data_IF_443243801935
#
_entry.id   IF_443243801935
#
_cell.length_a   1.000
_cell.length_b   1.000
_cell.length_c   1.000
_cell.angle_alpha   90.00
_cell.angle_beta   90.00
_cell.angle_gamma   90.00
#
_symmetry.space_group_name_H-M   'P 1'
#
loop_
_entity.id
_entity.type
_entity.pdbx_description
1 polymer ?
#
# COMPACT_ATOMS: atom_id res chain seq x y z
N UNK A 1 0.57 14.28 22.96
CA UNK A 1 0.98 14.50 22.26
C UNK A 1 1.62 14.38 20.91
N UNK A 2 0.86 15.54 20.70
CA UNK A 2 0.79 15.56 18.81
C UNK A 2 1.76 15.17 17.79
N UNK A 3 1.52 14.04 17.33
CA UNK A 3 2.76 13.32 16.15
C UNK A 3 2.92 14.64 14.99
N UNK A 4 4.41 14.47 14.68
CA UNK A 4 4.44 15.93 13.72
C UNK A 4 4.18 15.18 12.43
N UNK A 5 3.56 15.52 11.86
CA UNK A 5 3.15 15.22 10.21
C UNK A 5 3.82 14.95 9.66
N UNK A 6 5.33 15.25 9.70
CA UNK A 6 6.18 15.13 8.32
C UNK A 6 6.43 13.75 8.36
N UNK A 7 6.15 13.12 9.72
CA UNK A 7 6.28 11.60 9.50
C UNK A 7 5.46 10.39 9.78
N UNK A 8 3.86 11.28 8.90
CA UNK A 8 3.13 10.45 8.69
C UNK A 8 3.53 9.59 7.65
N UNK A 9 3.30 8.25 7.23
CA UNK A 9 3.31 7.55 6.10
C UNK A 9 1.71 7.57 5.98
N UNK A 10 1.23 7.97 4.80
CA UNK A 10 0.06 7.49 3.81
C UNK A 10 0.34 6.50 3.11
N UNK A 11 -0.98 5.12 3.56
CA UNK A 11 -0.77 4.14 2.73
C UNK A 11 -1.42 3.08 2.16
N UNK A 12 -1.55 2.70 1.08
CA UNK A 12 -2.42 2.25 0.16
C UNK A 12 -1.78 0.94 -0.17
N UNK A 13 -2.88 0.22 0.02
CA UNK A 13 -2.93 -1.61 -0.66
C UNK A 13 -3.67 -1.97 -1.78
N UNK A 14 -3.13 -2.53 -2.44
CA UNK A 14 -3.77 -3.00 -3.25
C UNK A 14 -3.42 -5.11 -2.89
N UNK A 15 -4.43 -5.31 -2.25
CA UNK A 15 -5.04 -6.44 -1.39
C UNK A 15 -5.16 -7.41 -2.27
N UNK A 16 -5.49 -7.30 -3.54
CA UNK A 16 -5.08 -8.27 -4.83
C UNK A 16 -4.06 -8.85 -4.75
N UNK A 17 -3.34 -7.93 -5.21
CA UNK A 17 -1.61 -8.19 -5.96
C UNK A 17 -0.53 -9.04 -4.27
N UNK A 18 -1.27 -8.39 -3.40
CA UNK A 18 -0.46 -8.25 -2.00
C UNK A 18 -1.43 -9.09 -0.94
N UNK A 19 -1.57 -10.30 -1.33
CA UNK A 19 -2.26 -10.95 -0.53
C UNK A 19 -1.63 -11.17 1.17
N UNK A 20 -2.68 -11.59 1.84
CA UNK A 20 -2.59 -12.07 3.54
C UNK A 20 -2.86 -13.25 3.37
N UNK A 21 -2.52 -14.17 4.68
CA UNK A 21 -3.18 -15.27 4.69
C UNK A 21 -3.78 -14.79 6.30
N UNK A 22 -4.82 -14.97 6.67
CA UNK A 22 -5.69 -14.49 7.50
C UNK A 22 -5.47 -14.85 9.32
N UNK A 23 -3.88 -15.65 9.53
CA UNK A 23 -3.35 -15.61 10.56
C UNK A 23 -2.53 -14.38 10.56
N UNK A 24 -1.97 -13.55 9.59
CA UNK A 24 -1.09 -12.53 9.60
C UNK A 24 -2.02 -11.18 10.13
N UNK A 25 -3.11 -10.73 10.45
CA UNK A 25 -3.99 -9.82 9.87
C UNK A 25 -3.79 -9.03 11.29
N UNK A 26 -3.35 -10.21 12.28
CA UNK A 26 -3.87 -9.34 13.86
C UNK A 26 -2.38 -8.72 14.00
N UNK A 27 -1.31 -8.80 13.59
CA UNK A 27 0.40 -8.39 13.76
C UNK A 27 0.57 -7.60 12.98
N UNK A 28 -0.80 -7.06 11.41
CA UNK A 28 -0.48 -6.63 10.22
C UNK A 28 0.11 -5.03 10.42
N UNK A 29 -0.58 -4.49 11.19
CA UNK A 29 -0.58 -2.98 11.84
C UNK A 29 0.93 -2.71 12.29
N UNK A 30 1.20 -3.64 13.46
CA UNK A 30 2.05 -3.86 14.19
C UNK A 30 3.83 -3.75 13.41
N UNK A 31 3.87 -5.03 12.28
CA UNK A 31 4.72 -4.99 11.59
C UNK A 31 5.12 -4.20 10.70
N UNK A 32 4.29 -3.13 9.77
CA UNK A 32 4.13 -2.66 8.99
C UNK A 32 5.10 -1.08 10.08
N UNK A 33 4.20 -0.38 11.07
CA UNK A 33 5.15 0.56 11.49
C UNK A 33 6.17 0.00 12.39
N UNK A 34 6.57 -0.95 12.43
CA UNK A 34 8.08 -1.82 12.70
C UNK A 34 8.77 -1.49 11.72
N UNK A 35 8.22 -1.94 10.79
CA UNK A 35 9.12 -1.72 9.22
C UNK A 35 9.61 -1.10 8.93
N UNK A 36 8.49 0.61 8.88
CA UNK A 36 8.67 1.78 8.59
C UNK A 36 10.06 2.29 9.55
N UNK A 37 9.72 1.96 10.85
CA UNK A 37 10.75 2.61 11.92
C UNK A 37 11.78 2.07 11.60
N UNK A 38 12.32 1.05 10.57
CA UNK A 38 13.64 0.57 10.60
C UNK A 38 14.16 1.84 9.45
N UNK A 39 13.68 2.53 8.25
CA UNK A 39 13.79 3.53 7.90
C UNK A 39 14.14 4.81 8.32
N UNK A 40 13.39 5.21 9.29
CA UNK A 40 12.99 6.11 10.31
C UNK A 40 12.32 5.63 11.34
N UNK A 41 12.95 6.34 12.64
CA UNK A 41 12.33 5.62 13.46
C UNK A 41 11.18 6.81 13.99
N UNK A 42 10.54 7.72 13.65
CA UNK A 42 9.93 9.00 14.18
C UNK A 42 8.29 8.21 12.94
N UNK A 43 8.90 7.16 11.92
CA UNK A 43 7.48 7.59 11.23
C UNK A 43 6.75 6.56 11.78
N UNK A 44 5.23 6.85 11.11
CA UNK A 44 4.35 6.40 11.63
C UNK A 44 2.98 6.14 10.87
N UNK A 45 2.08 5.45 10.80
CA UNK A 45 1.06 5.63 9.60
C UNK A 45 -0.04 6.71 10.43
N UNK A 46 -0.25 7.16 8.86
CA UNK A 46 -1.64 8.06 8.68
C UNK A 46 -2.98 7.57 9.25
N UNK A 47 -3.74 8.33 9.83
CA UNK A 47 -5.31 8.06 10.67
C UNK A 47 -5.73 6.92 9.24
N UNK A 48 -5.95 7.31 8.38
CA UNK A 48 -6.44 7.15 6.86
C UNK A 48 -5.80 6.32 6.19
N UNK A 49 -6.07 4.90 5.76
CA UNK A 49 -5.24 3.86 4.59
C UNK A 49 -6.14 4.07 3.79
N UNK A 50 -5.72 3.47 3.18
CA UNK A 50 -6.25 2.68 1.90
C UNK A 50 -6.40 1.55 1.25
N UNK A 51 -7.38 0.05 0.85
CA UNK A 51 -6.87 -0.57 0.72
C UNK A 51 -7.66 -1.13 -0.26
N UNK A 52 -7.47 -1.10 -1.63
CA UNK A 52 -7.92 -1.26 -2.54
C UNK A 52 -7.66 -2.78 -3.13
N UNK A 53 -9.49 -3.44 -3.39
CA UNK A 53 -9.53 -4.87 -4.12
C UNK A 53 -11.04 -5.42 -4.20
N UNK A 54 -11.24 -6.67 -4.65
CA UNK A 54 -12.52 -6.56 -4.87
C UNK A 54 -13.52 -7.07 -3.46
N UNK A 55 -14.47 -6.32 -3.08
CA UNK A 55 -14.78 -6.70 -1.72
C UNK A 55 -15.37 -8.18 -1.07
N UNK A 56 -15.63 -8.64 -2.24
CA UNK A 56 -16.04 -10.44 -2.20
C UNK A 56 -14.56 -11.56 -2.51
N UNK A 57 -13.64 -10.63 -2.53
CA UNK A 57 -12.06 -11.75 -1.80
C UNK A 57 -12.55 -11.99 -0.49
N UNK A 58 -11.96 -13.50 -0.51
CA UNK A 58 -12.26 -14.01 1.07
C UNK A 58 -11.39 -13.13 1.96
N UNK A 59 -10.43 -12.54 2.10
CA UNK A 59 -9.58 -11.81 3.06
C UNK A 59 -10.67 -10.93 3.31
N UNK A 60 -10.99 -9.66 2.22
CA UNK A 60 -11.75 -8.70 2.84
C UNK A 60 -13.09 -8.67 3.68
N UNK A 61 -14.11 -9.64 2.43
CA UNK A 61 -14.69 -9.49 3.53
C UNK A 61 -14.80 -10.49 4.78
N UNK A 62 -14.10 -11.21 4.67
CA UNK A 62 -13.49 -11.91 6.40
C UNK A 62 -13.20 -10.93 7.18
N UNK A 63 -12.57 -9.78 7.00
CA UNK A 63 -11.79 -8.96 8.06
C UNK A 63 -11.81 -7.52 7.73
N UNK A 64 -13.26 -7.09 6.94
CA UNK A 64 -13.52 -6.09 6.64
C UNK A 64 -13.65 -4.81 8.12
N UNK A 65 -14.61 -5.77 8.75
CA UNK A 65 -14.82 -5.07 10.44
C UNK A 65 -13.30 -4.74 10.95
N UNK A 66 -12.38 -5.62 11.11
CA UNK A 66 -11.12 -5.21 11.39
C UNK A 66 -10.06 -4.28 10.70
N UNK A 67 -10.46 -4.33 9.59
CA UNK A 67 -9.73 -3.40 8.50
C UNK A 67 -10.38 -1.73 8.60
N UNK A 68 -11.03 -1.74 8.69
CA UNK A 68 -12.32 -0.26 9.26
C UNK A 68 -12.22 0.00 10.41
N UNK A 69 -12.02 -0.75 11.57
CA UNK A 69 -11.69 -0.47 13.07
C UNK A 69 -9.88 0.20 13.17
N UNK A 70 -8.99 -0.62 12.09
CA UNK A 70 -7.42 0.10 11.60
C UNK A 70 -7.43 1.17 11.08
N UNK A 71 -8.53 1.89 10.94
CA UNK A 71 -8.55 2.95 9.57
C UNK A 71 -8.31 2.69 8.31
N UNK A 72 -8.70 1.56 7.89
CA UNK A 72 -8.64 1.63 6.22
C UNK A 72 -10.10 1.83 5.76
N UNK A 73 -10.09 2.15 4.61
CA UNK A 73 -11.35 3.04 3.78
C UNK A 73 -10.96 1.44 2.48
N UNK A 74 -12.00 0.83 2.53
CA UNK A 74 -12.06 -0.40 1.61
C UNK A 74 -12.63 0.35 0.16
N UNK A 75 -11.77 0.16 -0.98
CA UNK A 75 -12.36 0.81 -2.27
C UNK A 75 -12.42 -0.56 -3.13
N UNK A 76 -14.09 -0.91 -3.54
CA UNK A 76 -13.77 -1.87 -4.27
C UNK A 76 -13.37 -1.85 -5.47
N UNK A 77 -12.96 -2.49 -6.09
CA UNK A 77 -12.36 -2.95 -7.29
C UNK A 77 -12.85 -4.31 -8.13
N UNK A 78 -14.38 -3.79 -8.93
CA UNK A 78 -15.07 -4.96 -9.23
C UNK A 78 -14.88 -5.40 -10.25
N UNK A 79 -14.77 -6.82 -10.32
CA UNK A 79 -14.32 -8.02 -11.77
C UNK A 79 -15.35 -7.17 -12.55
N UNK A 80 -14.56 -6.80 -14.06
CA UNK A 80 -14.63 -6.19 -15.17
C UNK A 80 -15.24 -7.61 -15.52
N UNK A 81 -16.59 -7.68 -16.46
CA UNK A 81 -17.57 -8.89 -17.50
C UNK A 81 -16.25 -9.08 -17.82
N UNK A 82 -16.16 -10.24 -18.20
CA UNK A 82 -15.25 -10.91 -19.73
C UNK A 82 -16.35 -10.57 -20.85
N UNK A 83 -15.99 -9.83 -21.73
CA UNK A 83 -15.67 -9.81 -23.26
C UNK A 83 -14.40 -10.86 -23.36
N UNK A 84 -14.93 -11.78 -23.81
CA UNK A 84 -13.66 -12.45 -24.96
C UNK A 84 -12.68 -11.93 -25.88
N UNK A 85 -11.91 -11.56 -25.09
CA UNK A 85 -10.52 -11.51 -26.61
C UNK A 85 -9.08 -10.93 -25.99
N UNK A 86 -9.44 -9.95 -24.46
CA UNK A 86 -8.24 -9.43 -23.86
C UNK A 86 -8.05 -9.78 -22.30
N UNK A 87 -7.45 -10.25 -21.76
CA UNK A 87 -7.01 -10.48 -20.76
C UNK A 87 -6.58 -9.11 -19.76
N UNK A 88 -7.47 -8.71 -19.18
CA UNK A 88 -6.78 -7.07 -18.41
C UNK A 88 -7.13 -7.80 -16.70
N UNK A 89 -6.16 -7.83 -16.28
CA UNK A 89 -5.67 -7.61 -14.76
C UNK A 89 -6.97 -6.49 -14.36
N UNK A 90 -7.32 -6.72 -13.12
CA UNK A 90 -8.01 -5.36 -12.93
C UNK A 90 -7.62 -4.82 -12.20
N UNK A 91 -8.21 -3.61 -12.12
CA UNK A 91 -7.39 -2.10 -12.41
C UNK A 91 -7.18 -1.21 -10.62
N UNK A 92 -6.87 -2.28 -10.12
CA UNK A 92 -6.30 -1.70 -8.66
C UNK A 92 -5.48 -0.66 -8.90
N UNK A 93 -4.15 -0.73 -9.85
CA UNK A 93 -3.26 -0.15 -10.04
C UNK A 93 -3.93 1.61 -10.64
N UNK A 94 -4.86 1.43 -11.48
CA UNK A 94 -5.66 3.09 -11.91
C UNK A 94 -6.27 3.51 -10.24
N UNK A 95 -7.23 2.69 -9.88
CA UNK A 95 -7.86 2.92 -8.65
C UNK A 95 -7.10 3.44 -6.95
N UNK A 96 -5.86 3.03 -6.93
CA UNK A 96 -4.96 2.99 -6.30
C UNK A 96 -4.54 4.66 -6.84
N UNK A 97 -4.18 4.96 -7.92
CA UNK A 97 -3.42 6.30 -8.75
C UNK A 97 -4.53 7.13 -8.48
N UNK A 98 -5.96 6.93 -8.63
CA UNK A 98 -7.25 8.07 -8.47
C UNK A 98 -7.47 8.24 -6.84
N UNK A 99 -7.00 7.21 -6.22
CA UNK A 99 -7.08 7.53 -4.55
C UNK A 99 -5.70 8.59 -3.98
N UNK A 100 -4.88 8.19 -4.79
CA UNK A 100 -3.60 9.05 -4.50
C UNK A 100 -3.59 10.43 -4.59
N UNK A 101 -4.47 10.57 -5.99
CA UNK A 101 -4.54 11.81 -6.72
C UNK A 101 -5.62 12.86 -6.18
N UNK A 102 -7.00 11.64 -5.10
CA UNK A 102 -7.58 12.42 -4.22
C UNK A 102 -7.39 13.25 -3.29
N UNK A 103 -6.57 12.23 -2.81
CA UNK A 103 -5.94 12.65 -1.42
C UNK A 103 -5.08 13.77 -1.09
N UNK A 104 -4.48 14.22 -2.75
CA UNK A 104 -3.49 15.25 -2.96
C UNK A 104 -4.43 16.29 -3.34
N UNK A 105 -5.18 16.51 -3.75
CA UNK A 105 -6.44 17.36 -4.13
C UNK A 105 -6.98 17.85 -2.77
N UNK A 106 -7.28 17.18 -1.63
CA UNK A 106 -8.15 17.41 -0.93
C UNK A 106 -7.25 17.65 0.34
N UNK A 107 -5.47 17.88 0.40
CA UNK A 107 -4.63 17.43 1.48
C UNK A 107 -4.52 17.40 2.04
N UNK A 108 -4.53 15.29 1.89
CA UNK A 108 -4.70 14.77 3.00
C UNK A 108 -3.80 13.83 2.90
N UNK A 109 -2.75 14.18 2.01
CA UNK A 109 -1.92 12.94 1.24
C UNK A 109 -0.84 13.36 2.09
N UNK A 110 -0.13 12.59 2.75
CA UNK A 110 1.15 12.61 3.86
C UNK A 110 2.24 12.95 2.64
N UNK A 111 3.60 13.24 3.55
CA UNK A 111 4.69 13.66 2.98
C UNK A 111 5.62 12.04 2.64
N UNK A 112 5.41 11.06 2.82
CA UNK A 112 5.62 9.85 3.10
C UNK A 112 4.54 8.74 2.31
N UNK A 113 4.59 8.39 1.52
CA UNK A 113 3.41 7.40 0.86
C UNK A 113 3.96 6.13 0.66
N UNK A 114 3.33 4.92 1.36
CA UNK A 114 3.83 3.40 1.07
C UNK A 114 2.16 3.03 0.21
N UNK A 115 3.21 2.57 -1.21
CA UNK A 115 2.20 1.27 -1.78
C UNK A 115 2.44 0.13 -1.22
N UNK A 116 1.85 -0.78 -0.99
CA UNK A 116 1.97 -2.25 -0.86
C UNK A 116 0.95 -2.70 -2.03
N UNK A 117 2.32 -3.75 -2.88
CA UNK A 117 1.82 -4.48 -3.97
C UNK A 117 2.81 -5.49 -4.48
N UNK A 118 1.84 -6.64 -4.60
CA UNK A 118 3.08 -7.48 -4.71
C UNK A 118 3.98 -7.72 -6.49
N UNK A 119 2.80 -7.37 -7.28
CA UNK A 119 2.90 -7.44 -9.07
C UNK A 119 3.07 -6.79 -9.59
N UNK A 120 2.68 -5.39 -8.83
CA UNK A 120 1.68 -4.24 -9.99
C UNK A 120 3.17 -3.13 -9.99
N UNK A 121 3.44 -2.67 -11.01
CA UNK A 121 4.90 -2.18 -11.10
C UNK A 121 4.35 -0.69 -11.03
N UNK A 122 4.41 0.74 -10.09
CA UNK A 122 4.07 1.51 -9.46
C UNK A 122 4.86 2.29 -10.08
N UNK A 123 5.60 2.26 -11.12
CA UNK A 123 6.61 2.99 -11.41
C UNK A 123 6.62 4.93 -11.86
N UNK A 124 5.15 5.15 -13.18
CA UNK A 124 4.62 6.15 -12.82
C UNK A 124 3.97 7.00 -12.09
N UNK A 125 3.49 6.35 -11.40
CA UNK A 125 2.96 7.28 -9.96
C UNK A 125 3.72 7.20 -9.04
N UNK A 126 5.14 6.65 -8.84
CA UNK A 126 6.50 6.86 -7.79
C UNK A 126 7.13 7.92 -8.63
N UNK A 127 7.15 7.93 -9.39
CA UNK A 127 7.97 9.84 -10.19
C UNK A 127 7.14 11.12 -9.84
N UNK A 128 6.10 10.32 -10.26
CA UNK A 128 4.58 11.23 -10.42
C UNK A 128 4.54 11.91 -8.49
N UNK A 129 4.94 10.95 -7.62
CA UNK A 129 5.00 11.55 -6.22
C UNK A 129 6.09 12.05 -5.73
N UNK A 130 7.14 11.83 -6.42
CA UNK A 130 8.90 12.22 -6.55
C UNK A 130 8.59 13.38 -7.10
N UNK A 131 8.10 13.83 -8.06
CA UNK A 131 7.88 15.50 -8.62
C UNK A 131 7.25 16.23 -7.97
N UNK A 132 6.56 15.40 -6.71
CA UNK A 132 5.53 16.37 -6.00
C UNK A 132 5.72 16.10 -4.73
N UNK A 133 7.17 16.21 -4.41
CA UNK A 133 8.19 16.37 -3.59
C UNK A 133 8.01 15.73 -2.24
N UNK A 134 7.41 14.18 -2.40
CA UNK A 134 6.77 12.53 -1.60
C UNK A 134 7.93 11.86 -1.88
N UNK A 135 7.88 11.42 -0.89
CA UNK A 135 9.35 10.39 -0.33
C UNK A 135 7.76 8.80 -0.48
N UNK A 136 8.91 8.56 -1.46
CA UNK A 136 8.34 7.13 -1.85
C UNK A 136 8.57 5.89 -1.37
N UNK A 137 7.65 4.72 -0.77
CA UNK A 137 8.02 3.77 0.01
C UNK A 137 6.95 2.39 -0.37
N UNK A 138 7.62 1.37 -1.10
CA UNK A 138 7.18 0.39 -1.44
C UNK A 138 7.46 -0.73 -0.70
N UNK A 139 6.05 -2.08 -0.34
CA UNK A 139 6.08 -3.18 0.20
C UNK A 139 6.03 -4.29 -1.49
N UNK A 140 6.26 -5.42 -1.97
CA UNK A 140 6.45 -6.07 -2.91
C UNK A 140 6.80 -7.38 -2.89
N UNK A 141 6.71 -8.07 -3.80
CA UNK A 141 6.68 -9.47 -3.53
C UNK A 141 8.41 -9.70 -4.39
N UNK A 142 8.65 -11.00 -4.34
CA UNK A 142 10.53 -10.93 -3.78
C UNK A 142 10.85 -10.98 -6.03
N UNK A 143 10.15 -11.16 -6.58
CA UNK A 143 10.05 -11.26 -7.96
C UNK A 143 9.44 -9.69 -8.83
N UNK A 144 9.50 -8.93 -7.80
CA UNK A 144 9.20 -7.43 -8.42
C UNK A 144 10.57 -6.83 -9.17
N UNK A 145 10.11 -5.85 -10.26
CA UNK A 145 11.33 -5.63 -10.98
C UNK A 145 12.54 -4.73 -9.77
N UNK A 146 14.02 -4.97 -10.81
CA UNK A 146 14.45 -3.80 -9.71
C UNK A 146 14.33 -2.37 -10.57
N UNK A 147 13.92 -2.17 -11.57
CA UNK A 147 13.96 -0.91 -12.10
C UNK A 147 12.80 -0.50 -11.04
N UNK A 148 11.32 -0.92 -10.34
CA UNK A 148 10.34 -0.54 -9.45
C UNK A 148 11.11 -0.09 -8.09
N UNK A 149 12.09 -1.08 -7.66
CA UNK A 149 12.15 -1.37 -6.65
C UNK A 149 13.46 0.37 -6.41
N UNK A 150 14.07 0.23 -7.33
CA UNK A 150 15.43 1.25 -7.52
C UNK A 150 14.61 2.74 -8.01
N UNK A 151 13.38 2.75 -8.22
CA UNK A 151 12.11 4.53 -8.30
C UNK A 151 12.34 4.50 -7.08
N UNK A 152 12.08 3.64 -6.05
CA UNK A 152 11.29 4.07 -4.31
C UNK A 152 12.45 4.53 -3.83
N UNK A 153 12.20 5.15 -2.59
CA UNK A 153 13.52 5.54 -1.61
C UNK A 153 13.45 4.82 -0.63
N UNK A 154 12.60 3.86 0.08
CA UNK A 154 12.72 2.65 0.75
C UNK A 154 11.91 1.45 0.16
N UNK A 155 12.29 0.03 -0.21
CA UNK A 155 11.74 -0.87 -0.40
C UNK A 155 11.65 -2.50 0.55
N UNK A 156 10.60 -2.81 1.34
CA UNK A 156 10.80 -3.91 1.49
C UNK A 156 10.15 -5.34 0.65
N UNK A 157 10.25 -6.19 1.40
CA UNK A 157 9.51 -7.43 1.05
C UNK A 157 8.35 -8.08 1.90
N UNK A 158 7.22 -7.97 1.00
CA UNK A 158 5.32 -7.56 1.79
C UNK A 158 5.91 -8.91 2.74
N UNK A 159 5.99 -9.87 1.98
CA UNK A 159 6.06 -11.80 2.98
C UNK A 159 6.55 -11.12 4.35
N UNK A 160 8.14 -10.26 4.15
CA UNK A 160 8.65 -10.00 5.65
C UNK A 160 7.72 -8.74 6.20
N UNK A 161 7.52 -7.95 5.53
CA UNK A 161 6.75 -6.67 6.50
C UNK A 161 5.66 -7.28 7.21
N UNK A 162 4.46 -8.36 6.30
CA UNK A 162 3.14 -9.04 6.74
C UNK A 162 3.77 -9.63 8.39
N UNK A 163 4.85 -10.34 8.09
CA UNK A 163 4.87 -11.32 9.32
C UNK A 163 5.74 -10.81 10.64
N UNK A 164 6.86 -9.60 10.17
CA UNK A 164 7.70 -9.22 11.25
C UNK A 164 7.87 -7.90 11.18
N UNK A 165 9.03 -7.57 11.74
CA UNK A 165 9.40 -5.76 11.90
C UNK A 165 10.84 -6.43 10.46
N UNK A 166 10.25 -5.96 9.06
CA UNK A 166 10.96 -6.41 7.99
C UNK A 166 11.96 -4.99 8.23
N UNK A 167 13.28 -5.59 7.73
CA UNK A 167 14.89 -4.51 7.43
C UNK A 167 14.08 -4.32 5.50
N UNK A 168 14.43 -2.96 5.02
CA UNK A 168 14.43 -2.59 4.00
C UNK A 168 15.44 -3.40 3.03
N UNK A 169 14.99 -3.57 1.61
CA UNK A 169 16.39 -4.37 0.95
C UNK A 169 16.63 -3.05 -0.19
N UNK A 170 16.34 -2.16 -0.24
CA UNK A 170 16.34 -0.69 -1.17
C UNK A 170 16.57 0.49 -0.29
#
# INVERSE_FOLDING_TARGET
>A
MDLDPEFAVSLFWDAQNAQLLSHQICNLMANIESSLRTADERYYLAKKKVVVGNSSLDFISQHGEYLHQQGFVVVDAPEQERDCIIERAFDAGNIILDEILGQVLEKELSRNVLIISGKSDFITTLKMLESNERNTLIAVDEDASPDYIGTAQHAWLWDDMATRAAKFIH
#
